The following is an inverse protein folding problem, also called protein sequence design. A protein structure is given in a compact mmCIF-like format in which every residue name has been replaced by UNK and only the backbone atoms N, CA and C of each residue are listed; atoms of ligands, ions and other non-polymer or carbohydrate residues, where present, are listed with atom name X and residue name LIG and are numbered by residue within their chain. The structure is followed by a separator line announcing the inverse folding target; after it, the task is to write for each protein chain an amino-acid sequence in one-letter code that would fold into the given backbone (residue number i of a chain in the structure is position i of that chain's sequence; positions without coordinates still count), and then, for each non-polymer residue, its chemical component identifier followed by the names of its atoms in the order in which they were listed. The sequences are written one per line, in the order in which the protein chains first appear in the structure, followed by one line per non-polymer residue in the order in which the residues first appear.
data_IF_078911820874
#
_entry.id   IF_078911820874
#
_cell.length_a   1.000
_cell.length_b   1.000
_cell.length_c   1.000
_cell.angle_alpha   90.00
_cell.angle_beta   90.00
_cell.angle_gamma   90.00
#
_symmetry.space_group_name_H-M   'P 1'
#
loop_
_entity.id
_entity.type
_entity.pdbx_description
1 polymer ?
#
# COMPACT_ATOMS: atom_id res chain seq x y z
N UNK A 1 -1.58 16.60 34.96
CA UNK A 1 -0.08 16.70 34.75
C UNK A 1 -0.24 15.88 33.49
N UNK A 2 -0.43 16.68 32.38
CA UNK A 2 -0.25 15.48 31.29
C UNK A 2 0.82 15.66 30.22
N UNK A 3 1.21 14.81 30.47
CA UNK A 3 2.57 14.96 29.50
C UNK A 3 2.39 14.34 27.99
N UNK A 4 2.12 15.40 27.07
CA UNK A 4 1.86 14.84 25.85
C UNK A 4 3.31 15.21 25.26
N UNK A 5 3.75 14.02 25.27
CA UNK A 5 4.58 13.91 24.36
C UNK A 5 4.50 13.03 22.87
N UNK A 6 4.53 14.82 22.49
CA UNK A 6 4.71 14.85 20.98
C UNK A 6 5.94 14.26 20.46
N UNK A 7 5.62 12.78 20.02
CA UNK A 7 6.74 12.18 18.81
C UNK A 7 6.86 12.91 18.13
N UNK A 8 8.33 13.36 17.31
CA UNK A 8 8.91 13.97 16.37
C UNK A 8 8.19 12.75 15.46
N UNK A 9 6.98 13.14 14.31
CA UNK A 9 7.15 12.63 13.29
C UNK A 9 8.77 12.63 12.61
N UNK A 10 9.21 11.49 12.68
CA UNK A 10 10.77 11.25 11.85
C UNK A 10 9.84 10.75 10.31
N UNK A 11 10.19 12.04 9.84
CA UNK A 11 10.12 11.71 7.94
C UNK A 11 11.70 11.88 7.85
N UNK A 12 11.61 10.19 7.83
CA UNK A 12 12.62 9.35 7.45
C UNK A 12 12.09 9.34 6.13
N UNK A 13 12.76 10.53 5.18
CA UNK A 13 13.84 10.83 4.11
C UNK A 13 14.09 10.16 3.99
N UNK A 14 14.39 8.78 4.26
CA UNK A 14 15.23 7.25 3.46
C UNK A 14 14.20 7.20 2.62
N UNK A 15 14.54 7.68 0.93
CA UNK A 15 14.37 6.46 -0.03
C UNK A 15 15.13 4.98 0.63
N UNK A 16 13.96 3.81 0.54
CA UNK A 16 14.14 2.87 0.54
C UNK A 16 14.48 1.95 -0.43
N UNK A 17 15.46 2.75 -1.43
CA UNK A 17 16.10 2.60 -2.40
C UNK A 17 17.61 2.17 -2.33
N UNK A 18 17.65 1.15 -1.16
CA UNK A 18 18.80 -0.03 -1.68
C UNK A 18 18.09 -0.15 -3.17
N UNK A 19 19.44 -0.51 -3.95
CA UNK A 19 19.47 -0.65 -5.40
C UNK A 19 18.58 -2.34 -6.24
N UNK A 20 17.38 -2.27 -5.03
CA UNK A 20 16.80 -3.88 -5.48
C UNK A 20 15.52 -3.31 -5.25
N UNK A 21 14.89 -2.42 -4.51
CA UNK A 21 13.35 -2.26 -4.53
C UNK A 21 12.90 -1.92 -5.84
N UNK A 22 11.86 -2.60 -6.11
CA UNK A 22 10.93 -2.22 -7.06
C UNK A 22 9.36 -2.40 -6.45
N UNK A 23 8.48 -1.78 -6.89
CA UNK A 23 7.79 -1.46 -6.98
C UNK A 23 6.15 -3.06 -6.86
N UNK A 24 5.53 -3.10 -6.21
CA UNK A 24 4.62 -4.55 -6.45
C UNK A 24 3.83 -4.06 -7.18
N UNK A 25 3.55 -3.35 -8.09
CA UNK A 25 2.47 -2.60 -9.35
C UNK A 25 2.63 -1.66 -9.59
N UNK A 26 1.47 -1.31 -10.74
CA UNK A 26 0.68 -0.23 -10.86
C UNK A 26 -0.11 0.72 -10.21
N UNK A 27 -0.69 1.52 -10.00
CA UNK A 27 -1.53 2.28 -9.31
C UNK A 27 -2.84 1.88 -11.20
N UNK A 28 -4.29 1.64 -10.67
CA UNK A 28 -5.03 1.40 -11.84
C UNK A 28 -5.67 2.65 -11.88
N UNK A 29 -6.03 3.49 -13.33
CA UNK A 29 -6.31 4.48 -13.04
C UNK A 29 -7.66 4.34 -13.89
N UNK A 30 -9.20 4.91 -13.54
CA UNK A 30 -10.33 5.24 -14.40
C UNK A 30 -10.61 6.70 -14.19
N UNK A 31 -11.38 6.73 -15.47
CA UNK A 31 -11.82 8.01 -15.16
C UNK A 31 -13.66 8.02 -15.06
N UNK A 32 -14.18 9.04 -14.10
CA UNK A 32 -15.31 8.86 -13.96
C UNK A 32 -16.65 9.42 -15.10
N UNK A 33 -17.81 9.27 -15.14
CA UNK A 33 -18.92 9.67 -15.66
C UNK A 33 -18.68 11.37 -15.62
N UNK A 34 -18.34 12.15 -14.80
CA UNK A 34 -17.47 13.30 -14.92
C UNK A 34 -16.55 13.73 -15.37
N UNK A 35 -15.71 13.36 -15.78
CA UNK A 35 -14.37 13.37 -16.12
C UNK A 35 -13.06 13.25 -15.11
N UNK A 36 -13.60 12.99 -14.00
CA UNK A 36 -12.31 12.91 -13.36
C UNK A 36 -11.32 11.32 -12.51
N UNK A 37 -10.67 11.73 -12.54
CA UNK A 37 -9.65 11.06 -12.82
C UNK A 37 -9.59 10.24 -11.18
N UNK A 38 -9.81 8.92 -11.16
CA UNK A 38 -9.91 8.07 -9.90
C UNK A 38 -8.82 6.88 -10.04
N UNK A 39 -7.97 6.76 -8.89
CA UNK A 39 -6.69 6.06 -8.31
C UNK A 39 -7.71 4.88 -7.99
N UNK A 40 -7.61 3.47 -8.49
CA UNK A 40 -8.09 2.19 -8.04
C UNK A 40 -7.06 1.86 -7.57
N UNK A 41 -7.23 1.77 -5.98
CA UNK A 41 -6.10 0.72 -4.87
C UNK A 41 -6.54 -0.35 -4.37
N UNK A 42 -5.76 -1.72 -4.26
CA UNK A 42 -6.08 -2.88 -3.77
C UNK A 42 -7.07 -2.17 -2.66
N UNK A 43 -8.12 -3.48 -2.54
CA UNK A 43 -9.15 -3.61 -1.18
C UNK A 43 -8.71 -4.29 -0.17
N UNK A 44 -7.80 -4.83 -0.69
CA UNK A 44 -6.80 -6.26 0.57
C UNK A 44 -5.66 -5.60 0.93
N UNK A 45 -5.36 -5.73 2.27
CA UNK A 45 -3.53 -5.71 2.52
C UNK A 45 -2.80 -6.56 1.74
N UNK A 46 -1.58 -6.18 1.81
CA UNK A 46 -0.40 -7.02 1.20
C UNK A 46 -0.26 -8.21 1.76
N UNK A 47 -0.66 -8.43 3.11
CA UNK A 47 -0.82 -9.86 3.22
C UNK A 47 -1.71 -10.87 2.86
N UNK A 48 -2.83 -10.29 2.05
CA UNK A 48 -4.31 -10.72 1.64
C UNK A 48 -5.09 -11.41 3.37
N UNK A 49 -4.82 -10.90 4.29
CA UNK A 49 -5.55 -11.22 5.64
C UNK A 49 -6.45 -10.46 6.14
N UNK A 50 -6.29 -8.81 5.55
CA UNK A 50 -7.42 -8.26 5.83
C UNK A 50 -8.15 -7.02 4.97
N UNK A 51 -9.50 -6.89 5.58
CA UNK A 51 -10.14 -5.71 4.02
C UNK A 51 -9.35 -4.75 4.60
N UNK A 52 -9.24 -3.51 3.77
CA UNK A 52 -8.25 -2.07 4.05
C UNK A 52 -10.24 -1.56 4.21
N UNK A 53 -11.50 -1.84 3.67
CA UNK A 53 -12.13 -1.23 4.10
C UNK A 53 -12.94 -1.37 5.60
N UNK A 54 -12.63 -2.48 5.89
CA UNK A 54 -12.83 -2.42 7.84
C UNK A 54 -12.03 -1.98 8.36
N UNK A 55 -10.64 -2.71 8.18
CA UNK A 55 -9.32 -2.20 9.06
C UNK A 55 -9.11 -0.75 8.73
N UNK A 56 -9.16 -0.07 7.81
CA UNK A 56 -8.41 1.01 7.42
C UNK A 56 -6.78 1.04 6.92
N UNK A 57 -6.78 2.18 6.26
CA UNK A 57 -5.38 1.94 5.74
C UNK A 57 -4.61 3.47 5.66
N UNK A 58 -3.61 3.50 5.57
CA UNK A 58 -2.85 5.04 5.22
C UNK A 58 -2.17 4.87 4.37
N UNK A 59 -2.45 5.87 3.40
CA UNK A 59 -1.76 6.07 2.26
C UNK A 59 -0.49 7.50 1.98
N UNK A 60 0.26 6.95 1.08
CA UNK A 60 1.48 8.21 1.59
C UNK A 60 1.62 8.00 -0.26
N UNK A 61 1.65 9.24 -0.62
CA UNK A 61 2.35 9.30 -2.07
C UNK A 61 3.85 10.21 -1.91
N UNK A 62 4.79 9.13 -2.78
CA UNK A 62 6.04 9.69 -3.28
C UNK A 62 5.99 10.09 -4.31
N UNK A 63 7.40 10.79 -4.66
CA UNK A 63 7.03 11.05 -5.83
C UNK A 63 6.78 10.59 -7.14
N UNK A 64 7.03 9.03 -6.96
CA UNK A 64 7.00 8.01 -8.25
C UNK A 64 6.14 7.05 -7.80
N UNK A 65 5.39 6.54 -6.37
CA UNK A 65 4.74 5.57 -6.21
C UNK A 65 4.04 5.94 -4.80
N UNK A 66 2.72 5.10 -4.87
CA UNK A 66 1.91 5.25 -3.26
C UNK A 66 2.24 3.91 -2.73
N UNK A 67 3.15 4.53 -1.02
CA UNK A 67 2.49 3.67 -0.51
C UNK A 67 1.73 3.42 0.34
N UNK A 68 0.77 2.34 0.38
CA UNK A 68 -0.32 1.84 1.53
C UNK A 68 0.43 0.99 2.47
N UNK A 69 0.02 1.47 3.29
CA UNK A 69 0.11 0.35 4.57
C UNK A 69 -1.31 -0.05 4.94
N UNK A 70 -1.55 -1.03 5.58
CA UNK A 70 -2.81 -1.45 6.34
C UNK A 70 -2.13 -1.28 7.83
N UNK A 71 -3.48 -0.59 8.55
CA UNK A 71 -3.58 -0.58 9.53
C UNK A 71 -3.19 -1.44 10.97
N UNK A 72 -4.22 -2.41 10.91
CA UNK A 72 -4.03 -3.57 11.54
C UNK A 72 -2.66 -4.69 11.31
N UNK A 73 -1.91 -4.46 10.63
CA UNK A 73 -0.71 -4.95 9.95
C UNK A 73 0.19 -3.88 10.52
N UNK A 74 -0.04 -2.74 10.33
CA UNK A 74 1.07 -1.57 11.20
C UNK A 74 1.89 -1.99 12.68
N UNK A 75 0.20 -2.30 13.49
CA UNK A 75 0.02 -2.42 14.78
C UNK A 75 0.48 -3.49 15.59
N UNK A 76 0.55 -4.45 14.41
CA UNK A 76 1.27 -5.50 14.88
C UNK A 76 2.61 -5.62 15.57
N UNK A 77 3.07 -6.14 16.76
CA UNK A 77 4.56 -5.53 17.46
C UNK A 77 5.73 -6.57 16.40
N UNK A 78 5.73 -7.03 15.36
CA UNK A 78 7.01 -6.87 14.49
C UNK A 78 5.92 -6.42 12.91
N UNK A 79 6.85 -5.26 12.50
CA UNK A 79 6.45 -4.83 11.38
C UNK A 79 7.61 -6.10 10.34
N UNK A 80 6.79 -6.90 10.15
CA UNK A 80 7.13 -7.59 8.67
C UNK A 80 6.68 -6.94 7.22
N UNK A 81 7.65 -7.50 6.64
CA UNK A 81 7.83 -6.54 5.21
C UNK A 81 6.71 -7.11 4.31
N UNK A 82 5.52 -7.41 4.64
CA UNK A 82 4.19 -7.66 3.94
C UNK A 82 3.28 -6.74 4.58
N UNK A 83 3.78 -5.93 5.18
CA UNK A 83 2.45 -5.09 5.91
C UNK A 83 1.90 -3.66 4.68
N UNK A 84 2.72 -3.41 4.00
CA UNK A 84 2.32 -2.65 2.63
C UNK A 84 2.62 -2.93 1.10
N UNK A 85 1.77 -2.29 0.49
CA UNK A 85 1.52 -2.12 -0.85
C UNK A 85 2.51 -0.93 -1.15
N UNK A 86 2.99 -1.02 -2.51
CA UNK A 86 4.19 0.23 -3.01
C UNK A 86 3.70 0.16 -4.29
N UNK A 87 2.58 1.17 -5.04
CA UNK A 87 2.30 0.94 -6.39
C UNK A 87 2.81 2.20 -7.22
N UNK A 88 3.28 1.74 -8.57
CA UNK A 88 3.96 3.25 -9.25
C UNK A 88 2.61 4.03 -9.06
N UNK A 89 2.83 5.31 -9.43
CA UNK A 89 1.81 6.66 -10.09
C UNK A 89 2.21 7.20 -11.03
N UNK A 90 1.55 7.39 -11.79
CA UNK A 90 1.80 7.95 -13.17
C UNK A 90 1.00 9.74 -12.86
N UNK A 91 1.65 10.92 -12.91
CA UNK A 91 0.75 11.63 -13.18
C UNK A 91 -0.01 11.94 -14.31
N UNK A 92 -1.34 13.28 -14.26
CA UNK A 92 -1.21 13.93 -13.23
C UNK A 92 -2.15 13.05 -11.79
N UNK A 93 -1.88 13.33 -10.89
CA UNK A 93 -2.71 13.04 -9.42
C UNK A 93 -4.10 12.46 -9.61
N UNK A 94 -4.88 11.40 -9.22
CA UNK A 94 -5.90 11.42 -9.03
C UNK A 94 -7.02 12.24 -8.17
N UNK A 95 -8.16 12.93 -8.25
CA UNK A 95 -8.71 13.88 -8.03
C UNK A 95 -9.36 13.30 -6.34
N UNK A 96 -9.55 11.47 -6.60
CA UNK A 96 -10.08 10.41 -5.76
C UNK A 96 -9.41 9.12 -5.56
N UNK A 97 -9.26 8.34 -4.62
CA UNK A 97 -9.12 7.14 -4.08
C UNK A 97 -10.60 6.17 -4.10
N UNK A 98 -10.30 5.11 -5.09
CA UNK A 98 -11.41 4.19 -4.65
C UNK A 98 -10.69 2.81 -4.27
N UNK A 99 -11.31 1.81 -3.25
CA UNK A 99 -10.77 0.06 -2.76
C UNK A 99 -11.27 -0.91 -3.98
N UNK A 100 -10.94 -1.82 -4.61
CA UNK A 100 -11.67 -2.23 -5.60
C UNK A 100 -10.08 -3.34 -6.02
N UNK A 101 -10.51 -4.87 -5.58
CA UNK A 101 -9.33 -5.92 -5.81
C UNK A 101 -9.71 -6.33 -7.09
N UNK A 102 -10.17 -6.51 -7.87
CA UNK A 102 -10.41 -6.97 -9.48
C UNK A 102 -9.53 -6.68 -10.69
N UNK A 103 -8.67 -4.95 -10.11
CA UNK A 103 -7.33 -4.76 -11.27
C UNK A 103 -6.40 -5.61 -10.90
N UNK A 104 -6.27 -6.01 -9.40
CA UNK A 104 -5.16 -6.46 -8.75
C UNK A 104 -5.34 -8.11 -8.59
N UNK A 105 -6.55 -8.69 -8.87
CA UNK A 105 -6.11 -10.32 -8.83
C UNK A 105 -4.62 -11.02 -9.12
N UNK A 106 -4.62 -10.73 -10.43
CA UNK A 106 -3.03 -11.51 -10.40
C UNK A 106 -2.09 -11.07 -9.30
N UNK A 107 -1.94 -9.85 -8.98
CA UNK A 107 -0.67 -9.65 -7.77
C UNK A 107 -1.12 -10.15 -6.95
N UNK A 108 -2.99 -10.05 -5.90
CA UNK A 108 -2.94 -10.65 -5.27
C UNK A 108 -2.69 -12.13 -5.18
N UNK A 109 -2.97 -13.31 -5.94
CA UNK A 109 -2.81 -14.41 -6.72
C UNK A 109 -1.25 -14.63 -6.24
N UNK A 110 -0.60 -14.19 -6.91
CA UNK A 110 1.38 -13.74 -6.59
C UNK A 110 1.78 -13.79 -5.15
N UNK A 111 1.21 -12.92 -4.49
CA UNK A 111 1.67 -13.07 -3.36
C UNK A 111 1.55 -14.31 -2.44
N UNK A 112 -0.13 -14.72 -2.41
CA UNK A 112 -0.34 -16.05 -2.63
C UNK A 112 0.55 -17.58 -2.27
N UNK A 113 0.92 -17.28 -3.74
CA UNK A 113 1.43 -18.18 -4.37
C UNK A 113 3.46 -18.17 -3.75
N UNK A 114 3.94 -17.07 -3.42
CA UNK A 114 5.15 -16.65 -2.60
C UNK A 114 4.51 -17.26 -1.33
N UNK A 115 4.19 -16.91 -0.37
CA UNK A 115 3.33 -17.17 1.22
C UNK A 115 3.17 -18.95 0.92
N UNK A 116 3.05 -19.61 -0.46
CA UNK A 116 3.18 -21.11 -0.16
C UNK A 116 4.12 -21.94 -0.49
N UNK A 117 5.10 -21.29 -0.79
CA UNK A 117 6.47 -21.91 -1.19
C UNK A 117 7.12 -22.20 0.29
N UNK A 118 7.39 -23.08 0.80
CA UNK A 118 8.29 -23.60 1.63
C UNK A 118 9.46 -23.03 1.70
N UNK A 119 10.54 -22.30 2.94
CA UNK A 119 11.56 -21.51 2.81
C UNK A 119 12.46 -23.01 2.21
N UNK A 120 13.68 -23.02 1.56
CA UNK A 120 14.63 -23.27 1.37
C UNK A 120 15.32 -24.03 2.60
N UNK A 121 15.32 -25.66 3.00
CA UNK A 121 15.55 -26.26 3.82
C UNK A 121 16.92 -26.35 3.72
#
# INVERSE_FOLDING_TARGET
MFDYSYAPIMVLSGDPVGSKWRPHGDVVYRTDNLGARVGVLPATCFSGEHSLHVVGYRALELESYLKITCLACDDKTSPRADYYWALYTTPPRPDRAELDDAPYKDLTEQIAQRKRRPAPG
#
